data_IF_642495430507
#
_entry.id   IF_642495430507
#
_cell.length_a   1.000
_cell.length_b   1.000
_cell.length_c   1.000
_cell.angle_alpha   90.00
_cell.angle_beta   90.00
_cell.angle_gamma   90.00
#
_symmetry.space_group_name_H-M   'P 1'
#
loop_
_entity.id
_entity.type
_entity.pdbx_description
1 polymer ?
#
# COMPACT_ATOMS: atom_id res chain seq x y z
N UNK A 1 -9.84 52.86 -59.33
CA UNK A 1 -9.20 51.92 -59.81
C UNK A 1 -8.21 52.36 -59.09
N UNK A 2 -8.21 51.91 -57.57
CA UNK A 2 -6.82 52.34 -56.89
C UNK A 2 -6.44 51.51 -56.40
N UNK A 3 -4.41 51.45 -56.72
CA UNK A 3 -3.59 50.18 -56.59
C UNK A 3 -3.42 50.22 -55.30
N UNK A 4 -3.32 48.66 -54.91
CA UNK A 4 -2.83 48.73 -53.23
C UNK A 4 -1.20 49.18 -53.22
N UNK A 5 -0.66 49.50 -52.15
CA UNK A 5 0.57 49.72 -51.88
C UNK A 5 1.22 48.63 -51.59
N UNK A 6 2.95 47.95 -51.55
CA UNK A 6 3.88 47.24 -51.33
C UNK A 6 3.70 47.22 -49.20
N UNK A 7 4.09 45.67 -49.33
CA UNK A 7 4.08 45.86 -47.71
C UNK A 7 5.45 45.86 -47.51
N UNK A 8 6.36 46.42 -46.28
CA UNK A 8 7.62 46.29 -45.50
C UNK A 8 7.99 44.89 -45.51
N UNK A 9 9.07 44.80 -45.68
CA UNK A 9 9.72 43.53 -45.75
C UNK A 9 10.64 43.35 -44.28
N UNK A 10 9.96 41.80 -43.88
CA UNK A 10 10.44 41.62 -42.32
C UNK A 10 11.88 41.92 -41.71
N UNK A 11 12.53 42.20 -40.95
CA UNK A 11 13.97 43.14 -40.57
C UNK A 11 14.42 41.78 -39.75
N UNK A 12 15.96 41.26 -40.48
CA UNK A 12 16.53 40.37 -39.41
C UNK A 12 16.60 40.00 -37.97
N UNK A 13 16.25 38.75 -37.64
CA UNK A 13 16.31 38.51 -36.51
C UNK A 13 17.59 38.43 -35.78
N UNK A 14 17.89 39.32 -34.40
CA UNK A 14 19.54 39.11 -33.71
C UNK A 14 19.92 37.62 -33.04
N UNK A 15 21.25 37.43 -33.66
CA UNK A 15 21.66 36.25 -33.77
C UNK A 15 21.91 36.05 -32.12
N UNK A 16 21.98 35.04 -31.66
CA UNK A 16 21.73 34.31 -30.45
C UNK A 16 23.22 34.64 -29.74
N UNK A 17 23.33 34.84 -28.40
CA UNK A 17 24.23 35.12 -27.50
C UNK A 17 25.08 33.99 -27.19
N UNK A 18 26.54 34.09 -27.45
CA UNK A 18 27.46 32.91 -26.85
C UNK A 18 27.34 32.20 -25.07
N UNK A 19 26.85 30.76 -25.00
CA UNK A 19 26.68 29.93 -23.39
C UNK A 19 27.88 30.80 -22.69
N UNK A 20 27.88 30.80 -21.42
CA UNK A 20 28.94 30.39 -20.45
C UNK A 20 29.70 29.43 -20.50
N UNK A 21 30.86 29.19 -20.24
CA UNK A 21 31.66 28.16 -20.28
C UNK A 21 31.51 27.86 -18.29
N UNK A 22 31.54 26.16 -18.65
CA UNK A 22 30.78 25.51 -17.36
C UNK A 22 32.06 25.67 -16.43
N UNK A 23 31.50 25.73 -15.02
CA UNK A 23 32.66 26.30 -13.88
C UNK A 23 33.20 25.11 -13.70
N UNK A 24 34.61 24.89 -13.32
CA UNK A 24 35.48 23.56 -13.28
C UNK A 24 34.90 23.13 -11.42
N UNK A 25 35.07 21.68 -11.99
CA UNK A 25 34.50 20.33 -10.73
C UNK A 25 35.28 20.65 -9.51
N UNK A 26 34.50 20.63 -8.29
CA UNK A 26 35.27 20.62 -7.06
C UNK A 26 36.14 18.94 -7.03
N UNK A 27 37.31 19.32 -6.67
CA UNK A 27 38.41 17.86 -6.36
C UNK A 27 37.58 16.85 -5.20
N UNK A 28 38.02 16.00 -5.79
CA UNK A 28 37.31 14.64 -4.53
C UNK A 28 38.28 14.58 -3.35
N UNK A 29 37.03 14.11 -2.03
CA UNK A 29 37.75 14.58 -0.98
C UNK A 29 38.42 13.41 -1.02
N UNK A 30 39.55 12.88 0.44
CA UNK A 30 40.35 12.31 0.63
C UNK A 30 39.31 10.81 1.19
N UNK A 31 39.36 9.55 0.63
CA UNK A 31 39.14 8.56 1.07
C UNK A 31 39.04 7.94 2.83
N UNK A 32 38.10 7.85 3.35
CA UNK A 32 38.03 7.65 4.95
C UNK A 32 38.95 6.17 5.02
N UNK A 33 39.61 6.46 6.28
CA UNK A 33 40.78 5.37 7.10
C UNK A 33 39.56 4.16 7.14
N UNK A 34 40.38 2.99 6.67
CA UNK A 34 39.86 1.79 6.89
C UNK A 34 39.73 1.38 8.31
N UNK A 35 38.61 1.18 9.31
CA UNK A 35 38.81 0.51 10.56
C UNK A 35 39.06 -0.35 10.57
N UNK A 36 40.45 -1.29 11.89
CA UNK A 36 40.57 -2.20 11.91
C UNK A 36 39.87 -3.30 12.61
N UNK A 37 40.53 -4.74 11.23
CA UNK A 37 39.93 -5.69 11.49
C UNK A 37 39.42 -6.26 13.12
N UNK A 38 38.43 -6.67 13.43
CA UNK A 38 38.15 -7.06 14.77
C UNK A 38 38.34 -8.48 14.45
N UNK A 39 38.92 -9.28 15.49
CA UNK A 39 39.22 -10.62 15.60
C UNK A 39 37.72 -11.43 15.48
N UNK A 40 37.88 -12.74 14.25
CA UNK A 40 36.47 -13.45 14.31
C UNK A 40 36.10 -13.89 15.60
N UNK A 41 35.22 -13.61 16.42
CA UNK A 41 34.40 -14.41 17.29
C UNK A 41 34.32 -15.65 16.49
N UNK A 42 34.90 -17.05 17.21
CA UNK A 42 34.77 -18.27 16.78
C UNK A 42 33.32 -19.16 16.21
N UNK A 43 32.05 -17.81 16.51
CA UNK A 43 30.68 -18.50 16.15
C UNK A 43 30.99 -18.15 14.15
N UNK A 44 31.16 -19.29 13.83
CA UNK A 44 30.31 -18.81 12.53
C UNK A 44 28.74 -19.40 12.59
N UNK A 45 27.72 -18.55 12.49
CA UNK A 45 26.70 -18.69 12.27
C UNK A 45 26.55 -19.94 10.99
N UNK A 46 25.87 -21.43 10.79
CA UNK A 46 25.72 -21.91 10.24
C UNK A 46 24.61 -21.15 8.65
N UNK A 47 25.15 -20.69 7.70
CA UNK A 47 24.60 -20.04 6.84
C UNK A 47 23.51 -20.45 5.75
N UNK A 48 22.47 -20.74 6.46
CA UNK A 48 21.22 -20.94 5.55
C UNK A 48 21.51 -20.32 4.27
N UNK A 49 21.55 -21.18 3.09
CA UNK A 49 21.30 -21.49 1.88
C UNK A 49 20.18 -20.71 1.47
N UNK A 50 20.80 -19.98 -0.02
CA UNK A 50 19.75 -18.88 -0.61
C UNK A 50 18.52 -19.58 -0.73
N UNK A 51 18.55 -20.65 -1.42
CA UNK A 51 16.84 -21.42 -1.49
C UNK A 51 16.08 -21.76 0.12
N UNK A 52 17.36 -22.32 1.16
CA UNK A 52 16.64 -21.93 2.37
C UNK A 52 15.85 -20.85 3.09
N UNK A 53 16.38 -19.66 2.67
CA UNK A 53 16.43 -18.49 3.13
C UNK A 53 15.25 -17.86 2.57
N UNK A 54 15.01 -18.63 1.03
CA UNK A 54 13.65 -18.08 -0.09
C UNK A 54 12.73 -19.40 0.63
N UNK A 55 12.34 -19.85 0.99
CA UNK A 55 11.76 -21.28 1.00
C UNK A 55 11.48 -20.53 2.91
N UNK A 56 11.90 -20.19 3.60
CA UNK A 56 11.30 -19.15 5.03
C UNK A 56 10.81 -18.27 4.52
N UNK A 57 11.21 -17.41 3.78
CA UNK A 57 10.30 -16.43 3.53
C UNK A 57 8.54 -16.76 3.03
N UNK A 58 8.86 -17.80 1.88
CA UNK A 58 7.26 -18.18 1.56
C UNK A 58 6.32 -18.80 2.65
N UNK A 59 7.01 -19.37 3.39
CA UNK A 59 6.68 -19.96 4.78
C UNK A 59 5.88 -19.09 5.15
N UNK A 60 7.04 -17.97 5.82
CA UNK A 60 6.08 -16.96 6.72
C UNK A 60 4.83 -16.18 5.93
N UNK A 61 4.81 -16.14 4.67
CA UNK A 61 4.17 -15.12 3.75
C UNK A 61 2.48 -16.02 4.19
N UNK A 62 3.01 -17.34 3.46
CA UNK A 62 2.05 -18.56 3.80
C UNK A 62 1.15 -18.85 4.80
N UNK A 63 2.13 -18.48 6.16
CA UNK A 63 1.36 -18.63 7.62
C UNK A 63 0.33 -17.19 8.04
N UNK A 64 1.42 -16.50 7.31
CA UNK A 64 0.36 -14.99 7.21
C UNK A 64 -1.16 -14.76 6.53
N UNK A 65 -1.39 -15.71 5.26
CA UNK A 65 -2.43 -15.71 4.77
C UNK A 65 -3.66 -16.90 5.25
N UNK A 66 -2.93 -17.88 5.95
CA UNK A 66 -3.68 -18.88 6.27
C UNK A 66 -4.31 -19.20 7.64
N UNK A 67 -3.67 -18.00 8.25
CA UNK A 67 -4.05 -17.67 9.71
C UNK A 67 -4.40 -16.61 9.68
N UNK A 68 -3.46 -15.22 9.69
CA UNK A 68 -4.06 -13.45 9.93
C UNK A 68 -5.31 -12.97 9.03
N UNK A 69 -4.98 -13.39 7.90
CA UNK A 69 -5.89 -12.86 6.91
C UNK A 69 -7.07 -13.46 6.46
N UNK A 70 -7.52 -15.14 7.24
CA UNK A 70 -8.59 -15.91 7.00
C UNK A 70 -9.08 -15.40 8.01
N UNK A 71 -8.37 -15.12 9.21
CA UNK A 71 -9.14 -14.76 10.42
C UNK A 71 -9.71 -13.44 10.89
N UNK A 72 -9.05 -12.59 9.93
CA UNK A 72 -9.55 -10.85 9.36
C UNK A 72 -10.72 -11.03 8.77
N UNK A 73 -11.14 -12.33 8.12
CA UNK A 73 -11.62 -12.44 6.86
C UNK A 73 -11.59 -11.31 5.66
N UNK A 74 -10.48 -11.27 5.10
CA UNK A 74 -10.09 -11.04 4.23
C UNK A 74 -9.80 -11.74 3.04
N UNK A 75 -9.60 -12.94 3.36
CA UNK A 75 -9.69 -14.13 2.28
C UNK A 75 -10.11 -15.13 2.64
N UNK A 76 -11.16 -16.01 1.91
CA UNK A 76 -11.45 -17.37 2.49
C UNK A 76 -10.54 -18.29 1.93
N UNK A 77 -10.04 -19.44 3.17
CA UNK A 77 -9.23 -20.81 3.44
C UNK A 77 -8.96 -20.74 1.84
N UNK A 78 -10.14 -21.18 0.86
CA UNK A 78 -9.31 -21.70 -0.25
C UNK A 78 -9.04 -20.71 -1.23
N UNK A 79 -9.03 -19.38 -1.01
CA UNK A 79 -8.35 -18.36 -1.66
C UNK A 79 -7.10 -18.02 -1.11
N UNK A 80 -6.65 -18.39 0.13
CA UNK A 80 -5.40 -18.52 0.77
C UNK A 80 -4.76 -19.30 0.34
N UNK A 81 -5.08 -20.59 -0.02
CA UNK A 81 -4.61 -21.70 -0.19
C UNK A 81 -4.18 -21.56 -2.48
N UNK A 82 -5.18 -20.78 -2.51
CA UNK A 82 -5.02 -20.27 -4.26
C UNK A 82 -3.52 -19.92 -4.43
N UNK A 83 -3.66 -18.28 -3.60
CA UNK A 83 -2.39 -17.58 -3.57
C UNK A 83 -1.27 -18.01 -2.90
N UNK A 84 -1.17 -19.24 -1.62
CA UNK A 84 0.16 -19.62 -1.66
C UNK A 84 0.57 -20.58 -2.38
N UNK A 85 -0.14 -21.54 -3.04
CA UNK A 85 0.35 -22.73 -4.74
C UNK A 85 0.70 -21.37 -5.47
N UNK A 86 -0.06 -19.68 -5.46
CA UNK A 86 0.65 -19.54 -6.86
C UNK A 86 2.12 -19.02 -6.56
N UNK A 87 2.36 -18.89 -5.20
CA UNK A 87 3.90 -18.58 -4.93
C UNK A 87 4.57 -19.59 -5.15
N UNK A 88 4.96 -20.79 -5.56
CA UNK A 88 5.44 -21.71 -5.80
C UNK A 88 6.57 -21.29 -7.46
N UNK A 89 7.76 -20.77 -7.50
CA UNK A 89 8.91 -21.24 -8.53
C UNK A 89 8.69 -19.24 -8.76
N UNK A 90 8.04 -18.74 -7.72
CA UNK A 90 8.04 -17.05 -8.03
C UNK A 90 8.99 -16.41 -6.61
N UNK A 91 9.66 -15.45 -7.20
CA UNK A 91 10.64 -14.43 -5.86
C UNK A 91 9.52 -14.47 -4.89
N UNK A 92 9.69 -14.55 -3.77
CA UNK A 92 8.81 -14.10 -2.80
C UNK A 92 8.41 -13.16 -2.48
N UNK A 93 9.09 -12.24 -2.50
CA UNK A 93 9.50 -10.51 -2.42
C UNK A 93 8.16 -10.33 -3.55
N UNK A 94 8.25 -10.73 -4.26
CA UNK A 94 7.41 -10.20 -5.51
C UNK A 94 5.93 -10.63 -5.43
N UNK A 95 5.87 -12.30 -5.86
CA UNK A 95 4.91 -12.72 -4.87
C UNK A 95 3.58 -12.05 -3.56
N UNK A 96 4.62 -11.67 -2.69
CA UNK A 96 3.84 -11.00 -1.63
C UNK A 96 3.51 -9.76 -2.00
N UNK A 97 4.09 -8.97 -2.75
CA UNK A 97 4.00 -7.68 -2.82
C UNK A 97 2.57 -7.37 -3.88
N UNK A 98 2.31 -8.75 -4.57
CA UNK A 98 1.16 -8.77 -5.56
C UNK A 98 -0.11 -9.29 -4.84
N UNK A 99 0.35 -10.04 -3.75
CA UNK A 99 -0.70 -10.42 -2.74
C UNK A 99 -1.42 -9.63 -1.88
N UNK A 100 -0.58 -8.44 -1.74
CA UNK A 100 -0.56 -7.40 -0.84
C UNK A 100 -1.65 -6.18 -1.43
N UNK A 101 -1.61 -6.38 -3.00
CA UNK A 101 -2.06 -5.50 -3.79
C UNK A 101 -3.48 -5.99 -3.78
N UNK A 102 -3.90 -7.44 -3.55
CA UNK A 102 -4.87 -8.12 -4.03
C UNK A 102 -5.45 -7.71 -2.22
N UNK A 103 -5.02 -8.34 -1.24
CA UNK A 103 -5.36 -7.90 -0.10
C UNK A 103 -5.93 -6.55 0.19
N UNK A 104 -5.28 -5.40 -0.47
CA UNK A 104 -5.71 -4.20 -0.01
C UNK A 104 -6.97 -3.31 -0.62
N UNK A 105 -7.01 -4.16 -1.77
CA UNK A 105 -8.01 -4.01 -2.71
C UNK A 105 -9.32 -4.09 -1.95
N UNK A 106 -9.35 -5.59 -1.17
CA UNK A 106 -10.44 -6.26 -0.72
C UNK A 106 -10.47 -5.59 0.49
N UNK A 107 -9.82 -5.17 1.42
CA UNK A 107 -9.79 -4.54 2.74
C UNK A 107 -10.70 -3.33 2.22
N UNK A 108 -10.63 -2.55 1.68
CA UNK A 108 -10.68 -1.10 0.89
C UNK A 108 -12.32 -0.99 0.51
N UNK A 109 -12.40 -2.56 -0.28
CA UNK A 109 -14.00 -2.83 -0.89
C UNK A 109 -14.70 -3.08 0.43
N UNK A 110 -14.37 -3.88 1.24
CA UNK A 110 -15.00 -4.22 2.69
C UNK A 110 -15.67 -2.77 3.51
N UNK A 111 -14.42 -1.91 3.62
CA UNK A 111 -15.06 -1.17 4.01
C UNK A 111 -15.58 0.17 3.49
N UNK A 112 -15.12 0.02 2.42
CA UNK A 112 -16.07 1.15 1.54
C UNK A 112 -18.05 0.45 1.34
N UNK A 113 -18.28 -0.59 1.68
CA UNK A 113 -19.28 -1.36 1.69
C UNK A 113 -19.78 -1.17 3.36
N UNK A 114 -19.01 -1.05 4.04
CA UNK A 114 -18.88 -0.90 5.47
C UNK A 114 -19.65 0.39 5.97
N UNK A 115 -18.79 1.47 5.09
CA UNK A 115 -18.92 2.68 5.19
C UNK A 115 -20.96 3.56 4.60
N UNK A 116 -20.82 2.87 3.15
CA UNK A 116 -22.23 3.28 2.45
C UNK A 116 -23.49 2.75 3.86
N UNK A 117 -23.41 1.24 4.09
CA UNK A 117 -24.39 1.05 4.91
C UNK A 117 -24.71 1.45 6.43
N UNK A 118 -23.40 2.19 6.74
CA UNK A 118 -23.36 2.75 8.54
C UNK A 118 -23.21 4.25 8.65
N UNK A 119 -23.76 4.68 7.35
CA UNK A 119 -23.12 6.34 7.18
C UNK A 119 -22.30 6.85 7.30
N UNK A 120 -20.92 6.42 7.83
CA UNK A 120 -19.80 6.42 7.63
C UNK A 120 -18.94 5.47 8.92
N UNK A 121 -20.21 5.03 10.12
CA UNK A 121 -19.67 4.45 10.92
C UNK A 121 -18.69 5.03 11.97
N UNK A 122 -17.65 4.39 12.29
CA UNK A 122 -16.31 5.16 13.12
C UNK A 122 -15.73 6.44 12.45
N UNK A 123 -15.59 6.39 10.92
CA UNK A 123 -15.29 7.48 10.00
C UNK A 123 -16.08 8.25 9.50
N UNK A 124 -16.68 8.55 10.22
CA UNK A 124 -17.78 9.83 9.49
C UNK A 124 -17.90 11.10 9.21
N UNK A 125 -16.43 11.03 9.11
CA UNK A 125 -15.97 12.29 8.68
C UNK A 125 -15.06 12.04 7.03
N UNK A 126 -15.44 13.20 6.41
CA UNK A 126 -14.23 12.92 4.81
C UNK A 126 -12.70 12.85 5.06
N UNK A 127 -12.32 13.32 6.17
CA UNK A 127 -10.69 13.31 6.87
C UNK A 127 -10.59 11.43 6.58
N UNK A 128 -11.30 11.67 7.85
CA UNK A 128 -11.15 10.46 8.58
C UNK A 128 -11.42 9.05 6.98
N UNK A 129 -12.08 9.25 6.60
CA UNK A 129 -11.95 8.43 5.50
C UNK A 129 -10.87 8.44 4.17
N UNK A 130 -11.23 9.74 4.06
CA UNK A 130 -9.40 9.94 3.29
C UNK A 130 -8.27 9.51 3.86
N UNK A 131 -7.76 9.75 5.03
CA UNK A 131 -6.76 9.00 5.98
C UNK A 131 -6.51 7.38 5.84
N UNK A 132 -7.56 6.77 5.76
CA UNK A 132 -8.11 5.42 5.88
C UNK A 132 -7.65 4.92 4.45
N UNK A 133 -8.19 5.77 3.33
CA UNK A 133 -7.53 4.91 1.67
C UNK A 133 -6.14 5.88 1.34
N UNK A 134 -5.31 6.06 2.12
CA UNK A 134 -4.07 6.47 2.10
C UNK A 134 -3.59 5.59 2.90
N UNK A 135 -3.72 5.04 4.19
CA UNK A 135 -2.80 4.07 5.08
C UNK A 135 -3.16 3.48 4.43
N UNK A 136 -4.53 2.44 4.13
CA UNK A 136 -4.68 1.42 3.16
C UNK A 136 -3.40 1.63 1.84
N UNK A 137 -3.49 2.39 1.56
CA UNK A 137 -2.82 2.54 -0.06
C UNK A 137 -1.38 2.19 -0.05
N UNK A 138 -0.89 2.85 1.26
CA UNK A 138 0.95 3.12 1.35
C UNK A 138 1.18 2.05 1.76
N UNK A 139 0.31 1.10 2.77
CA UNK A 139 1.35 -0.32 2.79
C UNK A 139 2.35 -0.56 2.02
N UNK A 140 3.16 -1.93 2.13
CA UNK A 140 3.80 -2.26 1.41
C UNK A 140 4.31 -3.60 1.29
N UNK A 141 3.96 -4.44 2.38
CA UNK A 141 4.21 -5.74 3.29
C UNK A 141 3.10 -5.99 3.62
N UNK A 142 2.96 -7.60 3.85
CA UNK A 142 1.68 -8.55 4.43
C UNK A 142 1.53 -8.61 5.81
N UNK A 143 2.37 -8.23 6.34
CA UNK A 143 3.02 -7.70 7.84
C UNK A 143 1.97 -6.41 7.98
N UNK A 144 2.55 -5.58 7.72
CA UNK A 144 2.19 -3.97 7.99
C UNK A 144 0.64 -4.10 7.93
N UNK A 145 -0.09 -4.73 6.26
CA UNK A 145 -1.33 -4.88 5.87
C UNK A 145 -2.07 -5.60 7.14
N UNK A 146 -2.05 -6.88 7.43
CA UNK A 146 -2.59 -7.54 8.65
C UNK A 146 -2.56 -6.51 9.88
N UNK A 147 -1.49 -5.84 10.29
CA UNK A 147 -1.50 -5.39 11.50
C UNK A 147 -2.57 -3.81 11.01
N UNK A 148 -2.38 -3.35 10.09
CA UNK A 148 -3.47 -2.39 10.10
C UNK A 148 -4.68 -3.23 9.92
N UNK A 149 -5.02 -3.84 9.21
CA UNK A 149 -5.99 -4.25 9.05
C UNK A 149 -6.55 -4.93 10.19
N UNK A 150 -6.00 -5.71 11.46
CA UNK A 150 -6.50 -5.94 12.68
C UNK A 150 -7.07 -4.57 13.37
N UNK A 151 -6.32 -3.10 13.32
CA UNK A 151 -6.69 -2.15 13.65
C UNK A 151 -8.03 -1.69 13.63
N UNK A 152 -8.15 -1.71 11.99
CA UNK A 152 -9.35 -0.56 10.78
C UNK A 152 -10.27 -1.86 11.87
N UNK A 153 -10.65 -2.98 11.95
CA UNK A 153 -11.35 -3.98 11.69
C UNK A 153 -11.61 -4.52 13.15
N UNK A 154 -10.86 -4.38 14.16
CA UNK A 154 -11.24 -3.92 15.51
C UNK A 154 -12.16 -2.45 15.86
N UNK A 155 -11.53 -1.40 15.47
CA UNK A 155 -12.86 -0.26 15.54
C UNK A 155 -13.72 0.11 14.92
N UNK A 156 -13.93 -0.52 13.94
CA UNK A 156 -15.44 -1.16 13.28
C UNK A 156 -16.03 -2.33 14.21
N UNK A 157 -15.69 -3.08 14.75
CA UNK A 157 -16.66 -3.80 15.71
C UNK A 157 -16.92 -3.34 17.04
N UNK A 158 -16.38 -2.99 17.32
CA UNK A 158 -16.25 -2.06 18.47
C UNK A 158 -17.08 -0.93 18.43
N UNK A 159 -17.53 -0.16 17.33
CA UNK A 159 -18.53 0.85 16.69
C UNK A 159 -19.71 -0.22 16.83
N UNK A 160 -20.04 -1.25 16.05
CA UNK A 160 -20.68 -1.92 16.00
C UNK A 160 -21.51 -2.64 17.45
N UNK A 161 -20.75 -2.70 18.13
CA UNK A 161 -21.15 -3.58 19.51
C UNK A 161 -21.49 -2.18 20.14
N UNK A 162 -21.51 -1.21 20.44
CA UNK A 162 -21.71 0.29 20.99
C UNK A 162 -22.82 0.22 20.30
N UNK A 163 -23.05 0.41 18.82
CA UNK A 163 -24.40 0.56 18.39
C UNK A 163 -25.31 -0.56 18.25
N UNK A 164 -25.33 -1.74 18.15
CA UNK A 164 -26.01 -2.59 18.22
C UNK A 164 -27.61 -2.22 18.73
N UNK A 165 -27.60 -1.11 20.02
CA UNK A 165 -29.33 -1.36 20.26
C UNK A 165 -29.97 -0.28 19.40
N UNK A 166 -29.08 0.57 18.73
CA UNK A 166 -29.83 1.40 18.06
C UNK A 166 -29.62 1.00 16.12
N UNK A 167 -29.49 -0.10 15.79
CA UNK A 167 -29.43 -0.73 14.43
C UNK A 167 -30.39 -1.96 14.68
N UNK A 168 -31.00 -2.56 16.17
CA UNK A 168 -31.80 -3.63 16.07
C UNK A 168 -33.18 -2.64 16.10
N UNK A 169 -33.62 -1.58 16.82
CA UNK A 169 -34.84 -0.76 16.41
C UNK A 169 -35.16 -0.46 15.19
N UNK A 170 -34.13 -0.34 13.82
CA UNK A 170 -34.52 -0.23 12.78
C UNK A 170 -35.06 -1.49 11.65
N UNK A 171 -34.85 -3.07 12.68
CA UNK A 171 -35.62 -4.22 11.85
C UNK A 171 -36.56 -4.32 12.53
N UNK A 172 -37.14 -3.71 13.35
CA UNK A 172 -38.53 -4.12 14.17
C UNK A 172 -39.48 -2.69 13.90
N UNK A 173 -39.29 -1.83 12.89
CA UNK A 173 -40.20 -0.69 12.80
C UNK A 173 -41.32 -1.27 12.23
N UNK A 174 -42.02 -2.29 11.65
CA UNK A 174 -43.16 -2.75 10.74
C UNK A 174 -44.28 -3.03 11.33
N UNK A 175 -44.89 -1.62 11.54
CA UNK A 175 -46.09 -1.75 11.73
C UNK A 175 -47.14 -2.75 12.32
N UNK A 176 -47.32 -2.65 13.50
CA UNK A 176 -48.86 -3.16 14.44
C UNK A 176 -49.66 -2.18 13.74
N UNK A 177 -50.47 -2.99 12.64
CA UNK A 177 -52.10 -2.11 12.91
C UNK A 177 -53.12 -3.15 13.59
N UNK A 178 -53.13 -2.88 14.65
CA UNK A 178 -54.14 -3.60 15.81
C UNK A 178 -55.56 -3.15 14.56
N UNK A 179 -56.40 -4.11 14.36
CA UNK A 179 -57.62 -3.50 13.93
C UNK A 179 -58.80 -3.83 14.63
#
# INVERSE_FOLDING_TARGET
MSEPEPEPEPEPEPEPEPEPEPEPEPEPEPAPKARPRRAPSGYVPEGKSMPERLAEQRELVEELLKNDCVNLGLVTCKQAEQMSRGMVGREPKKAEADIVVELRATLHTQIRKFLRKHKGGPWNNPKAQEALRIEIASTSSLRSLVKMARSILSERDEWLMANRGKLSSLLFGGKMRVK
#
